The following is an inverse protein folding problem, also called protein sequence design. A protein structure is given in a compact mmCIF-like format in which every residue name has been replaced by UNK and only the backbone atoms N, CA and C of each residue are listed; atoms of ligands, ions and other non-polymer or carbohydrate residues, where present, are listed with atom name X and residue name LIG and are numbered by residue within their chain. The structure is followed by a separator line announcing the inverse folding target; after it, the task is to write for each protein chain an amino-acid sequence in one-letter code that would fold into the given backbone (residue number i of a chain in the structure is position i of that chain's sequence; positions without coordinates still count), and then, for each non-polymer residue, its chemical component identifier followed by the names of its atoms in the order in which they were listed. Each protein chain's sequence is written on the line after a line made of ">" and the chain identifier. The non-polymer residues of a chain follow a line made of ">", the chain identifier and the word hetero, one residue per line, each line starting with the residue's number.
data_IF_665457644566
#
_entry.id   IF_665457644566
#
_cell.length_a   1.000
_cell.length_b   1.000
_cell.length_c   1.000
_cell.angle_alpha   90.00
_cell.angle_beta   90.00
_cell.angle_gamma   90.00
#
_symmetry.space_group_name_H-M   'P 1'
#
loop_
_entity.id
_entity.type
_entity.pdbx_description
1 polymer ?
#
# COMPACT_ATOMS: atom_id res chain seq x y z
N UNK A 1 -8.76 -27.01 -8.71
CA UNK A 1 -8.08 -25.97 -9.16
C UNK A 1 -8.17 -24.48 -9.35
N UNK A 2 -9.83 -23.90 -9.56
CA UNK A 2 -10.17 -23.03 -9.33
C UNK A 2 -9.67 -22.50 -7.58
N UNK A 3 -10.07 -23.10 -6.69
CA UNK A 3 -10.33 -23.01 -5.77
C UNK A 3 -8.70 -22.84 -4.51
N UNK A 4 -7.81 -23.29 -5.80
CA UNK A 4 -6.30 -23.76 -5.55
C UNK A 4 -5.74 -22.10 -5.83
N UNK A 5 -6.46 -21.96 -6.81
CA UNK A 5 -5.95 -20.56 -7.39
C UNK A 5 -6.71 -19.14 -7.14
N UNK A 6 -7.48 -19.51 -6.01
CA UNK A 6 -8.55 -18.74 -5.65
C UNK A 6 -7.74 -18.09 -4.15
N UNK A 7 -7.39 -18.88 -3.68
CA UNK A 7 -6.24 -18.98 -2.21
C UNK A 7 -5.77 -18.44 -2.54
N UNK A 8 -4.49 -18.36 -3.64
CA UNK A 8 -2.96 -18.25 -4.10
C UNK A 8 -3.42 -16.60 -4.44
N UNK A 9 -4.22 -16.17 -5.12
CA UNK A 9 -4.69 -14.94 -5.04
C UNK A 9 -4.78 -13.41 -4.02
N UNK A 10 -5.63 -14.43 -3.00
CA UNK A 10 -5.50 -13.39 -1.74
C UNK A 10 -4.56 -13.58 -1.04
N UNK A 11 -3.55 -14.72 -1.02
CA UNK A 11 -2.35 -14.57 -0.41
C UNK A 11 -1.39 -13.59 -1.00
N UNK A 12 -1.50 -13.41 -2.65
CA UNK A 12 -0.88 -12.54 -3.27
C UNK A 12 -0.99 -11.29 -3.02
N UNK A 13 -2.40 -11.01 -2.80
CA UNK A 13 -2.63 -9.81 -2.64
C UNK A 13 -2.49 -9.25 -1.12
N UNK A 14 -2.45 -9.97 -0.09
CA UNK A 14 -2.36 -9.55 1.08
C UNK A 14 -0.15 -8.95 0.92
N UNK A 15 0.52 -10.21 0.14
CA UNK A 15 1.99 -9.76 0.24
C UNK A 15 2.04 -8.78 -0.46
N UNK A 16 1.15 -8.28 -1.66
CA UNK A 16 1.51 -7.20 -2.45
C UNK A 16 0.96 -5.99 -1.34
N UNK A 17 -0.01 -5.84 -0.78
CA UNK A 17 -0.36 -4.96 0.06
C UNK A 17 0.64 -4.70 1.17
N UNK A 18 1.03 -5.76 1.46
CA UNK A 18 2.09 -5.13 2.54
C UNK A 18 3.63 -5.06 2.41
N UNK A 19 4.19 -5.68 1.63
CA UNK A 19 5.33 -5.73 0.90
C UNK A 19 5.74 -4.36 0.20
N UNK A 20 4.67 -3.59 -0.71
CA UNK A 20 4.85 -2.96 -1.81
C UNK A 20 5.16 -1.47 -1.15
N UNK A 21 4.31 -1.28 0.05
CA UNK A 21 4.71 0.04 0.37
C UNK A 21 6.14 -0.31 1.70
N UNK A 22 6.51 -1.62 2.02
CA UNK A 22 7.45 -1.21 2.77
C UNK A 22 8.76 -1.55 2.07
N UNK A 23 8.76 -1.94 0.76
CA UNK A 23 9.90 -1.88 -0.34
C UNK A 23 10.21 -0.59 -0.67
N UNK A 24 9.10 -0.02 -1.65
CA UNK A 24 9.34 1.30 -1.89
C UNK A 24 9.59 2.33 -0.44
N UNK A 25 9.28 2.10 0.50
CA UNK A 25 9.50 3.13 1.56
C UNK A 25 11.30 3.23 1.90
N UNK A 26 11.68 1.76 1.92
CA UNK A 26 12.97 0.85 2.04
C UNK A 26 13.73 1.55 1.22
N UNK A 27 13.34 1.34 -0.41
CA UNK A 27 14.39 2.20 -1.57
C UNK A 27 14.21 3.69 -1.36
N UNK A 28 13.35 4.21 -0.76
CA UNK A 28 13.30 6.32 -0.74
C UNK A 28 14.17 6.24 0.34
N UNK A 29 14.39 5.43 1.67
CA UNK A 29 14.92 5.65 2.71
C UNK A 29 16.53 5.48 2.32
N UNK A 30 16.85 4.35 1.54
CA UNK A 30 18.32 4.44 1.06
C UNK A 30 18.52 5.39 -0.02
N UNK A 31 18.11 5.39 -1.25
CA UNK A 31 18.13 6.37 -2.44
C UNK A 31 17.57 7.87 -2.22
N UNK A 32 16.62 7.91 -2.25
CA UNK A 32 16.42 9.48 -2.46
C UNK A 32 14.99 10.13 -0.88
N UNK A 33 15.51 10.12 0.31
CA UNK A 33 14.68 10.62 1.19
C UNK A 33 13.76 11.64 0.98
N UNK A 34 14.05 13.12 -0.01
CA UNK A 34 14.00 13.95 -0.09
C UNK A 34 11.87 13.66 -1.14
N UNK A 35 12.20 12.30 -1.93
CA UNK A 35 11.08 12.02 -2.45
C UNK A 35 10.01 10.80 -1.93
N UNK A 36 10.56 10.54 -0.42
CA UNK A 36 9.61 9.70 0.72
C UNK A 36 7.91 9.85 0.21
N UNK A 37 7.65 10.97 0.11
CA UNK A 37 6.39 11.87 0.07
C UNK A 37 5.30 11.23 -1.19
N UNK A 38 6.51 10.67 -2.43
CA UNK A 38 5.74 10.35 -3.35
C UNK A 38 5.45 8.68 -3.08
N UNK A 39 5.65 8.24 -2.26
CA UNK A 39 5.38 6.82 -2.02
C UNK A 39 3.76 6.73 -1.79
N UNK A 40 3.30 7.58 -1.24
CA UNK A 40 2.02 7.45 -0.75
C UNK A 40 0.78 7.87 -2.11
N UNK A 41 0.90 8.47 -2.85
CA UNK A 41 0.14 8.48 -4.50
C UNK A 41 0.41 7.35 -5.27
N UNK A 42 1.58 6.54 -5.53
CA UNK A 42 2.04 5.48 -5.62
C UNK A 42 1.31 4.29 -5.17
N UNK A 43 1.30 4.05 -3.70
CA UNK A 43 0.62 2.70 -3.13
C UNK A 43 -1.24 2.70 -2.97
N UNK A 44 -1.30 4.64 -3.47
CA UNK A 44 -2.77 4.76 -3.40
C UNK A 44 -3.24 4.43 -5.06
N UNK A 45 -2.11 4.21 -5.75
CA UNK A 45 -2.49 3.98 -7.11
C UNK A 45 -2.51 2.21 -7.23
N UNK A 46 -1.35 1.55 -6.44
CA UNK A 46 -1.45 0.47 -6.18
C UNK A 46 -2.87 -0.37 -5.60
N UNK A 47 -3.10 0.15 -4.32
CA UNK A 47 -4.75 -0.06 -3.86
C UNK A 47 -5.68 -0.13 -4.97
N UNK A 48 -5.46 0.93 -5.54
CA UNK A 48 -7.05 1.64 -6.36
C UNK A 48 -7.15 0.49 -7.83
N UNK A 49 -6.21 0.06 -8.10
CA UNK A 49 -5.09 -0.90 -9.16
C UNK A 49 -5.83 -2.83 -8.62
N UNK A 50 -5.99 -3.06 -7.44
CA UNK A 50 -5.77 -4.17 -6.85
C UNK A 50 -6.97 -4.03 -5.99
N UNK A 51 -7.70 -3.14 -5.58
CA UNK A 51 -8.76 -3.44 -4.64
C UNK A 51 -9.73 -2.08 -5.05
N UNK A 52 -9.44 -1.70 -6.34
CA UNK A 52 -10.79 -0.70 -6.44
C UNK A 52 -11.93 -1.05 -7.40
N UNK A 53 -12.09 -2.47 -7.56
CA UNK A 53 -13.15 -3.22 -8.05
C UNK A 53 -13.74 -3.48 -6.64
N UNK A 54 -13.21 -3.64 -5.73
CA UNK A 54 -14.16 -3.64 -4.19
C UNK A 54 -14.32 -2.58 -3.74
N UNK A 55 -13.76 -1.69 -3.87
CA UNK A 55 -14.08 -0.32 -3.54
C UNK A 55 -14.90 0.09 -4.27
N UNK A 56 -15.96 -0.19 -5.24
CA UNK A 56 -16.72 0.04 -6.10
C UNK A 56 -18.11 -0.93 -6.36
N UNK A 57 -17.64 -2.01 -5.82
CA UNK A 57 -18.91 -2.81 -5.49
C UNK A 57 -19.69 -2.61 -4.13
N UNK A 58 -20.78 -2.70 -4.17
CA UNK A 58 -21.44 -2.45 -2.78
C UNK A 58 -21.56 -3.05 -1.71
N UNK A 59 -21.20 -4.52 -1.97
CA UNK A 59 -21.25 -5.40 -0.75
C UNK A 59 -19.68 -5.62 -0.57
N UNK A 60 -18.47 -4.55 -1.32
CA UNK A 60 -17.39 -5.19 -1.06
C UNK A 60 -16.50 -3.95 -0.44
N UNK A 61 -17.16 -2.72 -0.13
CA UNK A 61 -16.92 -0.77 0.18
C UNK A 61 -16.23 -1.06 1.20
N UNK A 62 -17.01 -1.72 2.44
CA UNK A 62 -16.32 -2.02 3.71
C UNK A 62 -14.78 -2.76 3.86
N UNK A 63 -15.21 -3.87 3.16
CA UNK A 63 -13.56 -4.46 3.32
C UNK A 63 -12.63 -3.96 2.80
N UNK A 64 -12.78 -3.37 1.37
CA UNK A 64 -11.99 -2.20 0.72
C UNK A 64 -11.27 -1.20 2.20
N UNK A 65 -12.21 -0.75 2.44
CA UNK A 65 -11.88 0.69 3.25
C UNK A 65 -11.38 0.34 4.58
N UNK A 66 -11.36 -0.84 5.24
CA UNK A 66 -11.03 -1.31 5.98
C UNK A 66 -9.44 -1.62 6.48
N UNK A 67 -8.79 -2.13 4.69
CA UNK A 67 -7.23 -2.32 4.87
C UNK A 67 -6.93 -0.64 4.15
N UNK A 68 -7.11 0.13 2.83
CA UNK A 68 -6.97 1.34 2.43
C UNK A 68 -6.40 1.84 3.35
N UNK A 69 -6.85 2.36 4.50
CA UNK A 69 -7.16 3.60 5.24
C UNK A 69 -5.74 3.40 6.93
N UNK A 70 -6.01 2.72 7.42
CA UNK A 70 -4.57 1.98 8.16
C UNK A 70 -3.47 1.74 7.54
N UNK A 71 -3.50 1.05 6.13
CA UNK A 71 -2.21 1.21 5.25
C UNK A 71 -1.38 2.79 4.71
N UNK A 72 -2.49 3.77 4.25
CA UNK A 72 -2.08 4.17 4.03
C UNK A 72 -1.84 5.35 5.28
N UNK A 73 -2.35 5.61 5.96
CA UNK A 73 -1.82 6.39 7.37
C UNK A 73 -0.02 6.02 7.59
N UNK A 74 -0.18 4.42 7.91
CA UNK A 74 1.15 3.99 8.32
C UNK A 74 2.07 4.64 7.51
N UNK A 75 1.92 4.28 6.12
CA UNK A 75 2.84 4.74 4.75
C UNK A 75 2.89 6.35 4.89
N UNK A 76 1.92 6.97 5.32
CA UNK A 76 2.31 8.43 5.48
C UNK A 76 2.77 9.18 6.42
N UNK A 77 2.33 7.94 7.61
CA UNK A 77 3.61 8.62 8.61
C UNK A 77 4.82 8.39 8.42
N UNK A 78 5.12 7.33 8.11
CA UNK A 78 6.68 6.66 7.74
C UNK A 78 7.01 7.91 6.93
N UNK A 79 6.82 8.01 5.67
CA UNK A 79 7.24 8.87 4.38
C UNK A 79 7.47 10.38 5.25
N UNK A 80 6.85 10.76 6.13
CA UNK A 80 7.23 12.13 7.10
C UNK A 80 8.00 12.08 8.30
N UNK A 81 8.16 11.06 8.40
CA UNK A 81 9.43 10.20 9.17
C UNK A 81 10.53 9.78 8.60
N UNK A 82 10.59 9.56 7.66
CA UNK A 82 11.83 9.64 6.76
C UNK A 82 12.37 10.59 6.20
N UNK A 83 11.48 11.93 5.67
CA UNK A 83 11.32 13.10 5.10
C UNK A 83 12.14 14.49 6.51
N UNK A 84 11.44 14.18 7.45
CA UNK A 84 11.98 14.92 9.18
C UNK A 84 13.21 14.52 9.32
N UNK A 85 13.29 13.12 9.40
CA UNK A 85 14.80 12.37 9.85
C UNK A 85 16.15 13.16 8.97
N UNK A 86 15.44 12.98 7.34
CA UNK A 86 16.98 13.65 6.45
C UNK A 86 17.00 15.16 7.30
N UNK A 87 16.16 15.96 7.22
CA UNK A 87 16.09 17.48 7.79
C UNK A 87 16.86 17.71 8.78
N UNK A 88 17.06 16.79 9.65
CA UNK A 88 17.89 17.43 10.64
C UNK A 88 19.39 16.51 10.89
#
# INVERSE_FOLDING_TARGET
>A
MNEFMAGYGEYLSWVIYLALPAALLACFYLFNKKAALSVVPICLAADLLFWGKALFTSHGRGIGALFLIPQLVFVTAAAVLIRTAHKK
#
